data_IF_097185181883
#
_entry.id   IF_097185181883
#
_cell.length_a   1.000
_cell.length_b   1.000
_cell.length_c   1.000
_cell.angle_alpha   90.00
_cell.angle_beta   90.00
_cell.angle_gamma   90.00
#
_symmetry.space_group_name_H-M   'P 1'
#
loop_
_entity.id
_entity.type
_entity.pdbx_description
1 polymer ?
#
# COMPACT_ATOMS: atom_id res chain seq x y z
N UNK A 1 -3.84 -5.35 -15.50
CA UNK A 1 -4.00 -4.29 -14.59
C UNK A 1 -3.17 -4.32 -13.32
N UNK A 2 -3.26 -3.23 -13.01
CA UNK A 2 -2.65 -2.42 -11.63
C UNK A 2 -3.06 -3.18 -10.59
N UNK A 3 -2.00 -3.27 -9.57
CA UNK A 3 -2.33 -3.93 -8.31
C UNK A 3 -1.63 -2.62 -7.45
N UNK A 4 -2.21 -1.51 -7.36
CA UNK A 4 -1.95 -0.93 -6.57
C UNK A 4 -2.83 0.42 -6.08
N UNK A 5 -2.59 0.94 -4.99
CA UNK A 5 -3.79 1.99 -3.90
C UNK A 5 -4.38 2.27 -4.47
N UNK A 6 -4.44 2.63 -6.12
CA UNK A 6 -5.65 3.28 -6.69
C UNK A 6 -6.57 2.20 -6.66
N UNK A 7 -6.73 0.73 -6.86
CA UNK A 7 -7.44 -0.19 -6.98
C UNK A 7 -8.30 -0.41 -5.81
N UNK A 8 -8.07 0.04 -4.69
CA UNK A 8 -8.24 0.15 -3.21
C UNK A 8 -8.99 1.76 -2.83
N UNK A 9 -9.14 2.54 -3.71
CA UNK A 9 -9.32 3.85 -3.54
C UNK A 9 -10.83 4.01 -2.30
N UNK A 10 -11.43 3.38 -3.42
CA UNK A 10 -12.92 3.27 -2.00
C UNK A 10 -13.22 3.25 -0.80
N UNK A 11 -12.17 2.41 0.04
CA UNK A 11 -11.89 2.17 1.16
C UNK A 11 -10.65 3.24 1.56
N UNK A 12 -10.55 4.39 1.39
CA UNK A 12 -9.38 5.10 1.78
C UNK A 12 -9.98 6.46 2.35
N UNK A 13 -9.73 6.72 3.94
CA UNK A 13 -10.62 8.07 3.80
C UNK A 13 -9.88 9.90 3.54
N UNK A 14 -10.79 10.64 3.74
CA UNK A 14 -10.81 12.03 3.21
C UNK A 14 -9.34 12.41 3.15
N UNK A 15 -8.68 12.71 4.14
CA UNK A 15 -7.77 12.89 4.25
C UNK A 15 -6.53 12.19 3.27
N UNK A 16 -6.35 10.90 2.94
CA UNK A 16 -5.14 10.13 2.37
C UNK A 16 -5.74 10.51 0.73
N UNK A 17 -7.21 10.86 0.43
CA UNK A 17 -7.43 11.43 -0.87
C UNK A 17 -6.93 12.53 -1.45
N UNK A 18 -6.82 13.56 -0.03
CA UNK A 18 -6.09 14.66 -0.34
C UNK A 18 -4.53 14.53 -0.65
N UNK A 19 -4.05 13.81 0.25
CA UNK A 19 -2.86 13.36 0.30
C UNK A 19 -2.23 12.78 -1.31
N UNK A 20 -3.14 12.43 -1.84
CA UNK A 20 -3.20 11.29 -3.18
C UNK A 20 -3.24 12.58 -4.43
N UNK A 21 -4.04 13.49 -4.10
CA UNK A 21 -3.97 14.16 -5.03
C UNK A 21 -2.94 15.62 -5.21
N UNK A 22 -2.07 15.98 -4.08
CA UNK A 22 -1.13 16.42 -4.14
C UNK A 22 0.49 15.40 -4.65
N UNK A 23 0.57 14.26 -4.25
CA UNK A 23 1.85 13.26 -4.46
C UNK A 23 1.27 12.35 -4.85
N UNK A 24 0.29 12.06 -4.86
CA UNK A 24 0.26 10.56 -6.06
C UNK A 24 -0.05 9.17 -5.30
N UNK A 25 -0.72 8.56 -5.79
CA UNK A 25 -1.13 6.90 -5.05
C UNK A 25 0.08 6.35 -4.38
N UNK A 26 1.71 6.54 -5.12
CA UNK A 26 2.38 5.40 -5.25
C UNK A 26 3.37 6.10 -3.98
N UNK A 27 3.36 7.44 -4.05
CA UNK A 27 4.02 8.12 -2.34
C UNK A 27 3.06 8.16 -0.91
N UNK A 28 1.74 8.03 -1.55
CA UNK A 28 0.68 7.95 -0.40
C UNK A 28 1.21 6.59 0.59
N UNK A 29 1.38 5.56 -0.35
CA UNK A 29 1.09 4.37 -0.23
C UNK A 29 2.33 3.77 0.87
N UNK A 30 3.75 4.48 0.32
CA UNK A 30 4.31 4.83 1.40
C UNK A 30 4.72 5.25 2.77
N UNK A 31 3.96 6.63 2.30
CA UNK A 31 3.31 7.30 3.69
C UNK A 31 2.34 6.51 4.95
N UNK A 32 1.56 5.97 4.10
CA UNK A 32 0.87 5.10 4.96
C UNK A 32 1.40 3.75 5.95
N UNK A 33 2.08 3.19 4.80
CA UNK A 33 2.74 2.03 5.42
C UNK A 33 3.27 2.76 6.42
N UNK A 34 4.47 3.30 6.19
CA UNK A 34 5.82 4.07 7.35
C UNK A 34 5.22 4.29 8.05
N UNK A 35 4.17 5.33 8.04
CA UNK A 35 3.82 6.58 9.22
C UNK A 35 2.43 6.31 10.06
N UNK A 36 1.62 5.31 9.26
CA UNK A 36 0.12 4.37 9.66
C UNK A 36 0.02 4.61 10.70
N UNK A 37 -1.22 5.37 11.55
CA UNK A 37 -1.61 5.11 13.01
C UNK A 37 -0.55 6.13 13.85
N UNK A 38 -0.07 6.83 13.15
CA UNK A 38 0.93 7.80 14.12
C UNK A 38 0.54 9.77 14.00
N UNK A 39 0.66 10.67 14.32
CA UNK A 39 0.39 11.51 13.94
C UNK A 39 2.11 12.27 12.98
N UNK A 40 2.01 12.94 12.05
CA UNK A 40 2.99 13.29 11.37
C UNK A 40 2.76 14.98 11.06
N UNK A 41 3.36 15.84 11.63
CA UNK A 41 3.78 17.32 11.29
C UNK A 41 4.19 17.44 9.85
N UNK A 42 3.71 18.24 9.12
CA UNK A 42 4.25 18.69 7.70
C UNK A 42 5.09 19.83 7.89
N UNK A 43 5.98 20.26 8.52
CA UNK A 43 6.83 21.18 8.84
C UNK A 43 8.19 20.64 7.88
N UNK A 44 8.99 22.20 7.55
CA UNK A 44 10.32 22.03 7.27
C UNK A 44 11.15 21.69 7.95
N UNK A 45 11.20 21.76 9.50
CA UNK A 45 11.73 21.24 10.66
C UNK A 45 12.63 20.03 10.45
N UNK A 46 14.21 19.86 11.00
CA UNK A 46 14.53 19.17 11.14
C UNK A 46 13.76 17.35 11.81
N UNK A 47 12.74 17.50 12.15
CA UNK A 47 12.57 15.91 12.81
C UNK A 47 11.41 15.56 11.62
N UNK A 48 11.20 15.84 11.18
CA UNK A 48 9.66 14.99 10.39
C UNK A 48 9.91 15.73 8.38
N UNK A 49 10.25 16.62 8.55
CA UNK A 49 10.53 16.79 6.82
C UNK A 49 12.01 15.95 6.08
N UNK A 50 12.87 15.57 7.06
CA UNK A 50 14.07 14.60 6.35
C UNK A 50 13.66 13.09 6.06
N UNK A 51 12.63 12.85 7.21
CA UNK A 51 12.04 11.78 7.22
C UNK A 51 11.15 11.31 5.62
N UNK A 52 10.39 12.63 5.63
CA UNK A 52 9.45 12.48 4.51
C UNK A 52 10.30 12.66 3.01
N UNK A 53 11.47 13.27 3.00
CA UNK A 53 12.08 13.52 1.96
C UNK A 53 12.75 12.56 1.16
N UNK A 54 13.32 11.62 2.71
CA UNK A 54 13.55 10.23 2.40
C UNK A 54 12.64 9.17 1.75
N UNK A 55 11.48 9.12 2.07
CA UNK A 55 10.79 8.40 1.81
C UNK A 55 10.00 8.53 0.22
N UNK A 56 9.70 9.58 -0.19
CA UNK A 56 8.92 10.13 -0.89
C UNK A 56 9.54 11.05 -1.98
N UNK A 57 10.67 11.73 -1.62
CA UNK A 57 11.27 12.58 -2.41
C UNK A 57 11.40 13.85 -2.05
N UNK A 58 12.23 14.75 -2.33
CA UNK A 58 12.33 16.24 -2.22
C UNK A 58 11.31 16.80 -2.87
N UNK A 59 10.62 16.51 -3.88
CA UNK A 59 9.79 17.08 -4.46
C UNK A 59 7.98 16.71 -4.03
N UNK A 60 7.64 16.00 -3.99
CA UNK A 60 6.68 15.33 -2.98
C UNK A 60 6.86 15.85 -1.58
N UNK A 61 7.76 15.94 -1.15
CA UNK A 61 7.77 16.32 -0.09
C UNK A 61 7.33 17.69 0.14
N UNK A 62 8.08 18.60 -0.84
CA UNK A 62 7.61 20.18 -0.79
C UNK A 62 6.39 20.29 -0.64
N UNK A 63 5.64 19.16 -1.91
CA UNK A 63 4.24 19.52 -2.47
C UNK A 63 3.92 19.60 -0.68
N UNK A 64 3.59 18.17 -0.46
CA UNK A 64 2.81 18.12 0.79
C UNK A 64 3.30 18.91 1.88
N UNK A 65 3.98 19.65 2.34
CA UNK A 65 4.32 20.45 3.32
C UNK A 65 3.77 22.01 3.36
N UNK A 66 4.00 22.01 1.81
CA UNK A 66 3.18 23.63 1.09
C UNK A 66 1.38 23.66 1.05
N UNK A 67 0.98 22.59 0.92
CA UNK A 67 0.04 21.82 1.15
C UNK A 67 -0.80 22.14 2.78
N UNK A 68 0.00 21.48 3.21
CA UNK A 68 -0.88 21.16 4.81
C UNK A 68 0.17 22.60 6.13
N UNK A 69 1.27 23.27 5.50
CA UNK A 69 1.55 24.58 6.12
C UNK A 69 1.86 24.04 7.55
N UNK A 70 2.56 23.36 7.55
CA UNK A 70 3.26 22.89 9.21
C UNK A 70 1.98 22.38 10.04
N UNK A 71 0.63 21.77 9.58
CA UNK A 71 -0.06 21.26 9.92
C UNK A 71 0.03 19.56 11.17
N UNK A 72 -0.31 19.06 11.71
CA UNK A 72 -0.34 17.86 12.37
C UNK A 72 -0.93 17.06 11.86
N UNK A 73 -1.06 15.76 11.04
CA UNK A 73 -2.00 15.14 10.58
C UNK A 73 -2.11 13.37 11.32
N UNK A 74 -3.32 13.02 11.77
CA UNK A 74 -3.25 11.93 11.89
C UNK A 74 -2.80 10.89 10.82
N UNK A 75 -1.74 10.49 10.25
CA UNK A 75 -1.88 9.24 9.18
C UNK A 75 -2.79 7.82 9.62
N UNK A 76 -3.72 7.83 8.84
CA UNK A 76 -4.49 6.69 9.27
C UNK A 76 -3.92 5.53 8.63
N UNK A 77 -4.46 4.41 9.74
CA UNK A 77 -3.54 2.85 9.13
C UNK A 77 -3.93 2.46 7.85
N UNK A 78 -5.52 2.79 7.56
CA UNK A 78 -5.84 1.92 5.96
C UNK A 78 -5.85 0.55 5.88
N UNK A 79 -5.74 -0.24 7.13
CA UNK A 79 -6.14 -1.11 7.55
C UNK A 79 -6.67 -2.31 6.24
N UNK A 80 -7.99 -2.21 6.13
CA UNK A 80 -8.95 -2.48 5.11
C UNK A 80 -8.41 -2.19 3.68
N UNK A 81 -7.79 -1.31 3.03
CA UNK A 81 -7.55 -0.87 2.17
C UNK A 81 -6.36 -1.43 1.83
N UNK A 82 -5.29 -1.81 3.04
CA UNK A 82 -4.10 -2.73 2.32
C UNK A 82 -4.18 -4.03 2.39
N UNK A 83 -5.14 -4.35 3.78
CA UNK A 83 -5.55 -5.79 2.97
C UNK A 83 -6.31 -6.52 1.88
N UNK A 84 -7.04 -5.44 1.41
CA UNK A 84 -7.75 -6.13 -0.08
C UNK A 84 -6.34 -5.65 -1.10
N UNK A 85 -5.48 -5.04 -1.07
CA UNK A 85 -4.62 -4.36 -1.62
C UNK A 85 -3.82 -5.84 -1.85
N UNK A 86 -3.15 -6.07 -0.58
CA UNK A 86 -2.64 -7.10 -0.10
C UNK A 86 -3.00 -8.36 -0.99
N UNK A 87 -4.19 -8.81 -1.01
CA UNK A 87 -5.00 -9.99 -1.60
C UNK A 87 -5.22 -9.91 -3.11
N UNK A 88 -5.28 -8.69 -3.64
CA UNK A 88 -5.49 -8.44 -5.22
C UNK A 88 -3.98 -8.89 -5.28
N UNK A 89 -2.48 -8.46 -4.78
CA UNK A 89 -1.76 -8.57 -5.25
C UNK A 89 -1.14 -10.03 -5.10
N UNK A 90 -1.44 -10.73 -4.04
CA UNK A 90 -1.17 -11.99 -3.99
C UNK A 90 -1.81 -12.78 -4.95
N UNK A 91 -2.80 -12.41 -5.22
CA UNK A 91 -3.73 -13.45 -6.28
C UNK A 91 -3.20 -13.11 -7.86
N UNK A 92 -2.84 -12.08 -8.21
CA UNK A 92 -2.08 -11.32 -9.18
C UNK A 92 -0.55 -12.78 -9.02
N UNK A 93 0.47 -12.13 -8.19
CA UNK A 93 1.52 -13.49 -7.89
C UNK A 93 1.17 -14.76 -8.65
N UNK A 94 -0.12 -15.36 -7.85
CA UNK A 94 -0.47 -16.42 -7.62
C UNK A 94 -0.80 -16.51 -9.31
N UNK A 95 -1.40 -16.48 -10.16
CA UNK A 95 -1.78 -16.33 -11.58
C UNK A 95 -0.88 -16.33 -12.45
N UNK A 96 0.27 -15.11 -11.87
CA UNK A 96 1.58 -15.08 -13.19
C UNK A 96 2.25 -16.79 -12.50
N UNK A 97 2.75 -17.12 -11.42
CA UNK A 97 3.43 -18.08 -11.37
C UNK A 97 3.14 -19.19 -12.11
N UNK A 98 1.79 -19.69 -11.88
CA UNK A 98 1.01 -20.83 -12.42
C UNK A 98 0.62 -20.82 -13.71
N UNK A 99 0.43 -19.58 -14.53
CA UNK A 99 -0.25 -19.76 -15.79
C UNK A 99 0.39 -19.16 -16.52
N UNK A 100 2.12 -18.18 -16.27
CA UNK A 100 3.07 -18.18 -17.11
C UNK A 100 3.88 -18.84 -16.76
N UNK A 101 4.62 -19.08 -15.76
CA UNK A 101 5.70 -20.02 -15.68
C UNK A 101 5.20 -21.31 -14.99
N UNK A 102 4.20 -21.94 -15.20
CA UNK A 102 3.96 -23.25 -15.38
C UNK A 102 4.09 -23.53 -13.80
N UNK A 103 4.48 -22.92 -13.08
CA UNK A 103 4.55 -23.79 -11.78
C UNK A 103 3.00 -24.47 -11.43
N UNK A 104 3.54 -25.60 -10.30
CA UNK A 104 2.13 -25.93 -9.72
C UNK A 104 1.35 -24.98 -8.38
N UNK A 105 0.24 -25.31 -8.36
CA UNK A 105 -0.49 -23.89 -7.05
C UNK A 105 0.76 -24.94 -5.90
N UNK A 106 0.95 -25.60 -5.53
CA UNK A 106 2.00 -25.81 -4.35
C UNK A 106 3.66 -24.94 -4.26
N UNK A 107 3.89 -25.63 -5.43
CA UNK A 107 5.16 -24.56 -5.34
C UNK A 107 5.44 -23.07 -5.44
N UNK A 108 4.20 -22.55 -6.22
CA UNK A 108 4.25 -21.19 -6.00
C UNK A 108 3.77 -20.84 -4.65
N UNK A 109 2.48 -21.39 -3.85
CA UNK A 109 2.67 -21.31 -2.34
C UNK A 109 3.99 -21.54 -1.79
N UNK A 110 5.00 -21.90 -2.11
CA UNK A 110 6.33 -21.50 -1.55
C UNK A 110 6.67 -19.87 -1.57
N UNK A 111 6.66 -20.05 -2.33
CA UNK A 111 7.16 -18.37 -2.91
C UNK A 111 6.32 -17.14 -2.16
N UNK A 112 5.07 -17.56 -2.43
CA UNK A 112 3.73 -16.24 -2.03
C UNK A 112 3.77 -16.33 -0.48
N UNK A 113 3.75 -17.48 -0.05
CA UNK A 113 3.92 -17.53 1.84
C UNK A 113 5.02 -16.89 2.23
N UNK A 114 5.99 -17.18 1.43
CA UNK A 114 7.68 -16.17 1.94
C UNK A 114 7.28 -14.70 1.91
N UNK A 115 7.07 -14.51 0.68
CA UNK A 115 6.99 -13.11 -0.04
C UNK A 115 5.72 -11.82 1.25
N UNK A 116 4.65 -12.75 1.51
CA UNK A 116 3.53 -11.43 2.24
C UNK A 116 3.55 -12.44 3.45
N UNK A 117 4.53 -13.14 4.06
CA UNK A 117 4.43 -13.68 5.59
C UNK A 117 3.63 -13.86 5.97
N UNK A 118 2.45 -14.92 5.60
CA UNK A 118 1.42 -15.46 5.59
C UNK A 118 1.26 -16.71 5.98
N UNK A 119 0.54 -17.73 6.27
CA UNK A 119 0.15 -19.10 6.58
C UNK A 119 -0.04 -19.59 5.05
N UNK A 120 -0.01 -20.84 4.63
CA UNK A 120 -0.38 -21.89 3.48
C UNK A 120 -1.82 -21.69 3.44
N UNK A 121 -2.23 -22.05 4.42
CA UNK A 121 -3.89 -22.14 5.03
C UNK A 121 -4.39 -20.61 4.59
N UNK A 122 -4.27 -19.49 5.20
CA UNK A 122 -4.44 -18.07 4.65
C UNK A 122 -4.03 -17.60 3.06
N UNK A 123 -3.36 -18.01 2.44
CA UNK A 123 -3.09 -17.85 1.49
C UNK A 123 -3.82 -18.58 0.43
N UNK A 124 -3.95 -19.85 0.98
CA UNK A 124 -5.03 -20.93 -0.17
C UNK A 124 -6.81 -20.15 -0.10
N UNK A 125 -6.94 -19.60 1.28
CA UNK A 125 -8.37 -19.39 1.44
C UNK A 125 -8.04 -17.37 0.34
N UNK A 126 -7.56 -16.80 0.27
CA UNK A 126 -7.40 -15.57 -0.45
C UNK A 126 -7.35 -15.90 -2.17
N UNK A 127 -6.74 -16.94 -2.63
CA UNK A 127 -6.82 -17.31 -3.59
C UNK A 127 -8.26 -17.73 -4.28
N UNK A 128 -8.77 -18.82 -3.38
CA UNK A 128 -10.20 -19.19 -3.62
C UNK A 128 -11.18 -17.99 -3.48
N UNK A 129 -11.01 -17.26 -2.73
CA UNK A 129 -12.18 -16.51 -2.29
C UNK A 129 -12.67 -15.46 -3.58
N UNK A 130 -11.12 -15.10 -3.99
CA UNK A 130 -10.72 -14.12 -5.65
C UNK A 130 -11.42 -14.85 -6.67
N UNK A 131 -10.87 -16.72 -6.77
CA UNK A 131 -11.32 -16.85 -7.94
C UNK A 131 -12.72 -17.19 -7.94
N UNK A 132 -13.77 -17.03 -6.71
CA UNK A 132 -14.90 -16.89 -6.56
C UNK A 132 -15.68 -16.24 -7.66
N UNK A 133 -15.35 -14.54 -7.70
CA UNK A 133 -15.76 -13.48 -7.51
C UNK A 133 -16.39 -13.45 -9.20
N UNK A 134 -17.08 -13.18 -9.63
CA UNK A 134 -17.81 -13.14 -10.67
C UNK A 134 -17.01 -12.04 -11.99
#
# INVERSE_FOLDING_TARGET
>A
MSTDIENVAEYLPNVVHEMVNIAGFSDVEKIIKRFGGSRFRFSDGIHYFPKLKELIGKESAIKLRTHFQSEEIYIPRCDVALRVLRNQRLKADFDYLTQREGKSGRMSMLEICHKYKISDRQAWDIVYSLQREP
#
